data_IF_848887202108
#
_entry.id   IF_848887202108
#
_cell.length_a   1.000
_cell.length_b   1.000
_cell.length_c   1.000
_cell.angle_alpha   90.00
_cell.angle_beta   90.00
_cell.angle_gamma   90.00
#
_symmetry.space_group_name_H-M   'P 1'
#
loop_
_entity.id
_entity.type
_entity.pdbx_description
1 polymer ?
#
# COMPACT_ATOMS: atom_id res chain seq x y z
N UNK A 1 -1.58 45.98 2.53
CA UNK A 1 -0.77 45.61 3.55
C UNK A 1 -1.39 44.81 4.39
N UNK A 2 -2.37 45.00 5.19
CA UNK A 2 -2.86 43.96 5.95
C UNK A 2 -2.84 42.48 5.63
N UNK A 3 -3.36 42.06 4.32
CA UNK A 3 -3.64 40.73 3.33
C UNK A 3 -2.49 39.92 3.40
N UNK A 4 -1.10 40.63 3.38
CA UNK A 4 0.46 40.24 3.24
C UNK A 4 0.58 39.59 4.47
N UNK A 5 0.75 40.68 5.66
CA UNK A 5 0.87 40.22 7.14
C UNK A 5 -0.42 38.77 7.70
N UNK A 6 -1.60 38.84 7.54
CA UNK A 6 -2.69 37.50 7.77
C UNK A 6 -2.16 36.73 7.03
N UNK A 7 -1.17 36.99 6.05
CA UNK A 7 -1.02 35.42 4.56
C UNK A 7 0.27 34.84 5.78
N UNK A 8 1.28 35.91 6.20
CA UNK A 8 2.67 35.23 6.86
C UNK A 8 2.72 35.06 8.15
N UNK A 9 1.08 35.12 9.16
CA UNK A 9 0.96 34.55 9.92
C UNK A 9 0.61 33.69 10.53
N UNK A 10 -0.55 33.48 8.81
CA UNK A 10 -0.95 31.80 9.46
C UNK A 10 0.13 30.88 9.07
N UNK A 11 1.01 30.66 8.09
CA UNK A 11 2.15 30.14 7.44
C UNK A 11 2.89 29.77 8.34
N UNK A 12 2.80 30.84 9.48
CA UNK A 12 3.99 30.48 10.91
C UNK A 12 3.39 29.81 11.48
N UNK A 13 2.10 29.69 11.66
CA UNK A 13 1.24 28.58 12.68
C UNK A 13 0.81 27.32 11.83
N UNK A 14 0.49 26.91 10.76
CA UNK A 14 -0.12 25.52 10.15
C UNK A 14 1.79 25.24 10.05
N UNK A 15 3.33 25.87 10.47
CA UNK A 15 4.40 25.51 10.18
C UNK A 15 5.17 24.85 12.03
N UNK A 16 4.11 25.58 12.98
CA UNK A 16 3.99 25.12 14.16
C UNK A 16 3.35 23.90 14.82
N UNK A 17 2.44 23.76 13.80
CA UNK A 17 1.10 22.63 13.83
C UNK A 17 2.00 21.27 13.42
N UNK A 18 2.77 21.58 12.54
CA UNK A 18 3.74 20.07 11.82
C UNK A 18 5.12 20.03 12.93
N UNK A 19 5.20 20.75 13.70
CA UNK A 19 6.40 20.97 14.69
C UNK A 19 6.71 19.25 15.15
N UNK A 20 7.42 18.83 14.94
CA UNK A 20 7.86 17.48 15.34
C UNK A 20 7.62 17.31 16.83
N UNK A 21 6.27 16.09 16.75
CA UNK A 21 5.99 15.32 18.02
C UNK A 21 7.23 15.07 19.03
N UNK A 22 6.69 15.43 20.29
CA UNK A 22 8.19 14.99 21.38
C UNK A 22 8.73 14.07 20.99
N UNK A 23 10.06 14.05 21.11
CA UNK A 23 10.73 12.69 20.43
C UNK A 23 10.22 11.86 21.82
N UNK A 24 9.88 10.69 20.51
CA UNK A 24 9.14 9.45 21.90
C UNK A 24 10.26 9.01 22.69
N UNK A 25 9.93 8.56 24.05
CA UNK A 25 10.76 7.98 25.29
C UNK A 25 11.28 7.00 24.36
N UNK A 26 12.62 7.14 24.30
CA UNK A 26 13.77 6.07 23.21
C UNK A 26 13.40 4.37 24.81
N UNK A 27 12.39 3.55 23.16
CA UNK A 27 12.26 2.20 24.29
C UNK A 27 13.57 1.56 24.40
N UNK A 28 13.31 1.51 25.32
CA UNK A 28 15.03 0.83 26.33
C UNK A 28 15.24 -0.75 25.59
N UNK A 29 14.59 -1.12 24.81
CA UNK A 29 14.44 -2.02 24.00
C UNK A 29 14.16 -1.77 22.44
N UNK A 30 14.62 -2.46 21.35
CA UNK A 30 14.75 -2.69 19.97
C UNK A 30 13.24 -3.07 19.88
N UNK A 31 11.91 -2.40 19.08
CA UNK A 31 11.12 -3.46 18.61
C UNK A 31 11.27 -4.16 17.90
N UNK A 32 10.25 -5.59 18.60
CA UNK A 32 10.46 -6.75 18.19
C UNK A 32 10.84 -6.53 16.32
N UNK A 33 11.57 -7.55 15.42
CA UNK A 33 11.23 -7.37 13.89
C UNK A 33 10.09 -7.29 13.54
N UNK A 34 9.51 -6.33 13.48
CA UNK A 34 7.81 -6.67 12.66
C UNK A 34 8.13 -6.71 11.10
N UNK A 35 9.51 -6.60 10.53
CA UNK A 35 9.86 -7.09 9.30
C UNK A 35 9.24 -8.40 8.55
N UNK A 36 9.59 -9.46 9.31
CA UNK A 36 8.68 -10.89 9.21
C UNK A 36 7.39 -10.71 9.13
N UNK A 37 6.23 -9.99 10.07
CA UNK A 37 4.83 -9.82 9.74
C UNK A 37 4.71 -9.06 8.44
N UNK A 38 5.05 -7.79 8.41
CA UNK A 38 4.78 -7.08 7.24
C UNK A 38 5.48 -7.76 5.41
N UNK A 39 6.60 -8.69 5.86
CA UNK A 39 6.68 -9.40 4.92
C UNK A 39 6.08 -11.17 4.48
N UNK A 40 5.49 -11.31 5.39
CA UNK A 40 4.69 -12.29 5.20
C UNK A 40 3.21 -11.47 4.74
N UNK A 41 2.70 -10.64 5.72
CA UNK A 41 1.38 -10.16 4.79
C UNK A 41 1.25 -9.56 3.46
N UNK A 42 2.80 -9.50 2.91
CA UNK A 42 3.13 -8.98 1.36
C UNK A 42 3.18 -10.09 0.43
N UNK A 43 4.02 -11.19 1.33
CA UNK A 43 4.22 -12.64 0.49
C UNK A 43 2.83 -13.46 0.20
N UNK A 44 1.91 -13.46 1.06
CA UNK A 44 0.17 -13.68 0.52
C UNK A 44 0.09 -13.55 -0.54
N UNK A 45 -0.60 -12.14 -0.70
CA UNK A 45 -1.02 -11.62 -1.77
C UNK A 45 -0.42 -11.94 -3.43
N UNK A 46 0.62 -11.88 -3.31
CA UNK A 46 1.98 -12.45 -4.32
C UNK A 46 1.45 -13.73 -4.50
N UNK A 47 1.74 -14.76 -4.08
CA UNK A 47 1.71 -16.63 -4.19
C UNK A 47 0.10 -16.85 -4.24
N UNK A 48 -0.75 -16.27 -4.01
CA UNK A 48 -2.53 -16.15 -4.36
C UNK A 48 -2.28 -15.41 -5.93
N UNK A 49 -1.82 -14.56 -6.36
CA UNK A 49 -1.79 -13.89 -7.76
C UNK A 49 -0.76 -15.29 -8.61
N UNK A 50 0.26 -16.11 -7.82
CA UNK A 50 0.81 -16.19 -8.62
C UNK A 50 -0.01 -17.87 -9.13
N UNK A 51 -0.29 -18.37 -7.72
CA UNK A 51 -0.78 -19.58 -8.20
C UNK A 51 -2.24 -19.54 -8.96
N UNK A 52 -3.05 -18.32 -9.12
CA UNK A 52 -4.15 -17.99 -10.04
C UNK A 52 -3.93 -17.96 -11.32
N UNK A 53 -2.62 -17.14 -11.51
CA UNK A 53 -1.60 -17.25 -13.31
C UNK A 53 -1.49 -18.78 -13.85
N UNK A 54 -0.60 -19.36 -12.45
CA UNK A 54 -0.41 -20.59 -12.67
C UNK A 54 -1.61 -21.62 -13.24
N UNK A 55 -2.42 -21.42 -12.57
CA UNK A 55 -3.82 -22.09 -12.80
C UNK A 55 -4.43 -21.89 -13.87
N UNK A 56 -4.69 -20.88 -14.38
CA UNK A 56 -5.05 -20.32 -15.85
C UNK A 56 -3.76 -20.41 -17.09
N UNK A 57 -2.79 -20.21 -17.04
CA UNK A 57 -1.37 -21.38 -17.72
C UNK A 57 -1.80 -22.71 -17.87
N UNK A 58 -2.02 -23.61 -17.15
CA UNK A 58 -2.69 -24.65 -16.91
C UNK A 58 -3.56 -25.14 -17.17
N UNK A 59 -4.95 -24.28 -17.39
CA UNK A 59 -5.82 -25.38 -17.75
C UNK A 59 -6.04 -25.23 -19.36
N UNK A 60 -6.64 -26.13 -19.65
CA UNK A 60 -6.72 -26.34 -20.95
C UNK A 60 -7.11 -25.43 -21.91
N UNK A 61 -7.03 -24.75 -23.12
CA UNK A 61 -7.77 -23.75 -23.89
C UNK A 61 -9.45 -24.47 -24.45
N UNK A 62 -10.41 -23.66 -23.45
CA UNK A 62 -11.73 -23.77 -23.69
C UNK A 62 -11.88 -23.06 -24.52
N UNK A 63 -11.32 -21.96 -24.78
CA UNK A 63 -11.95 -21.04 -26.18
C UNK A 63 -11.95 -21.74 -27.45
N UNK A 64 -11.38 -22.79 -27.51
CA UNK A 64 -11.80 -23.40 -28.93
C UNK A 64 -13.50 -23.91 -29.08
N UNK A 65 -14.10 -24.57 -27.27
CA UNK A 65 -15.18 -25.02 -27.24
C UNK A 65 -16.27 -24.08 -27.16
N UNK A 66 -15.91 -22.84 -26.47
CA UNK A 66 -16.93 -22.01 -26.89
C UNK A 66 -16.86 -21.02 -27.76
N UNK A 67 -16.32 -21.23 -28.63
CA UNK A 67 -16.60 -20.72 -30.47
C UNK A 67 -17.15 -21.21 -31.47
N UNK A 68 -17.38 -22.84 -30.87
CA UNK A 68 -17.70 -24.07 -31.32
C UNK A 68 -19.16 -23.69 -31.00
N UNK A 69 -19.14 -22.99 -29.82
CA UNK A 69 -21.30 -23.13 -29.81
C UNK A 69 -21.77 -21.83 -30.12
N UNK A 70 -21.05 -20.83 -29.91
CA UNK A 70 -21.48 -19.57 -30.50
C UNK A 70 -22.26 -19.27 -31.91
N UNK A 71 -21.55 -20.40 -32.76
CA UNK A 71 -21.25 -20.17 -34.20
C UNK A 71 -22.63 -21.40 -34.92
N UNK A 72 -23.71 -21.56 -34.23
CA UNK A 72 -24.93 -22.62 -34.82
C UNK A 72 -26.16 -21.56 -34.50
#
# INVERSE_FOLDING_TARGET
MLIRLTLSLAAVLALAGCNRPPAAPSPDKPPEPQATALRDAMQQPLDKAKAARDALEKAPDTSAADNAESGR
#
